data_IF_074339438274
#
_entry.id   IF_074339438274
#
_cell.length_a   1.000
_cell.length_b   1.000
_cell.length_c   1.000
_cell.angle_alpha   90.00
_cell.angle_beta   90.00
_cell.angle_gamma   90.00
#
_symmetry.space_group_name_H-M   'P 1'
#
loop_
_entity.id
_entity.type
_entity.pdbx_description
1 polymer ?
#
# COMPACT_ATOMS: atom_id res chain seq x y z
N UNK A 1 -36.15 7.69 5.71
CA UNK A 1 -36.33 7.26 3.99
C UNK A 1 -36.10 8.91 3.46
N UNK A 2 -34.93 9.90 3.99
CA UNK A 2 -34.69 11.06 3.38
C UNK A 2 -33.28 11.00 2.94
N UNK A 3 -32.60 10.21 3.46
CA UNK A 3 -30.92 9.95 2.95
C UNK A 3 -30.68 9.21 1.77
N UNK A 4 -31.67 8.48 1.35
CA UNK A 4 -31.37 8.06 -0.33
C UNK A 4 -31.70 9.03 -1.46
N UNK A 5 -32.73 9.82 -1.01
CA UNK A 5 -32.83 11.46 -2.00
C UNK A 5 -31.76 11.98 -2.51
N UNK A 6 -30.91 12.17 -1.24
CA UNK A 6 -29.35 12.97 -1.50
C UNK A 6 -28.45 12.80 -2.62
N UNK A 7 -27.97 11.43 -2.95
CA UNK A 7 -27.38 10.66 -3.50
C UNK A 7 -27.92 10.76 -5.15
N UNK A 8 -28.91 11.00 -5.20
CA UNK A 8 -29.50 10.72 -6.93
C UNK A 8 -29.04 12.11 -7.34
N UNK A 9 -28.65 13.09 -6.76
CA UNK A 9 -28.64 15.09 -6.90
C UNK A 9 -27.40 15.25 -7.57
N UNK A 10 -26.55 14.38 -7.34
CA UNK A 10 -25.13 15.01 -7.34
C UNK A 10 -24.54 13.60 -8.83
N UNK A 11 -25.23 13.08 -9.42
CA UNK A 11 -24.73 12.50 -10.74
C UNK A 11 -25.20 13.69 -11.87
N UNK A 12 -25.71 14.80 -11.98
CA UNK A 12 -26.12 14.84 -13.11
C UNK A 12 -25.62 16.46 -13.80
N UNK A 13 -24.47 16.71 -13.15
CA UNK A 13 -23.71 17.94 -13.27
C UNK A 13 -22.20 17.85 -14.00
N UNK A 14 -22.11 16.72 -14.94
CA UNK A 14 -20.87 16.40 -15.24
C UNK A 14 -20.76 16.38 -16.95
N UNK A 15 -21.80 16.73 -17.66
CA UNK A 15 -21.59 16.84 -19.23
C UNK A 15 -21.86 18.14 -19.46
N UNK A 16 -20.77 19.01 -19.37
CA UNK A 16 -20.73 19.98 -20.73
C UNK A 16 -19.33 21.07 -20.74
N UNK A 17 -18.35 21.13 -21.00
CA UNK A 17 -17.24 21.58 -21.93
C UNK A 17 -16.15 20.93 -22.55
N UNK A 18 -16.78 20.47 -23.52
CA UNK A 18 -15.57 20.28 -25.06
C UNK A 18 -16.25 21.37 -26.19
N UNK A 19 -15.44 22.55 -26.46
CA UNK A 19 -15.41 23.58 -27.04
C UNK A 19 -14.03 24.30 -27.33
N UNK A 20 -13.08 24.39 -27.72
CA UNK A 20 -12.38 25.05 -28.58
C UNK A 20 -11.23 26.43 -28.35
N UNK A 21 -10.35 26.23 -28.91
CA UNK A 21 -9.44 26.76 -30.13
C UNK A 21 -8.54 28.11 -28.84
N UNK A 22 -7.12 27.87 -28.85
CA UNK A 22 -6.29 28.87 -29.80
C UNK A 22 -5.51 30.10 -28.77
N UNK A 23 -4.46 30.27 -28.59
CA UNK A 23 -3.70 31.00 -28.56
C UNK A 23 -2.77 31.10 -27.35
N UNK A 24 -1.64 31.91 -28.11
CA UNK A 24 -0.40 31.38 -27.50
C UNK A 24 -0.36 32.63 -26.17
N UNK A 25 0.34 32.34 -24.96
CA UNK A 25 1.01 33.50 -23.93
C UNK A 25 1.60 32.29 -22.59
N UNK A 26 2.70 32.70 -22.53
CA UNK A 26 3.45 32.23 -21.33
C UNK A 26 3.24 33.01 -20.19
N UNK A 27 2.90 32.15 -18.94
CA UNK A 27 3.40 32.33 -17.68
C UNK A 27 3.60 31.32 -16.73
N UNK A 28 4.41 31.40 -16.17
CA UNK A 28 4.57 30.65 -14.89
C UNK A 28 3.45 30.07 -13.72
N UNK A 29 3.11 29.41 -13.63
CA UNK A 29 3.03 29.17 -11.62
C UNK A 29 2.91 27.54 -11.77
N UNK A 30 3.56 27.63 -10.14
CA UNK A 30 4.19 26.29 -9.89
C UNK A 30 2.49 25.98 -9.29
N UNK A 31 1.40 24.71 -9.48
CA UNK A 31 0.66 24.26 -8.27
C UNK A 31 0.98 22.71 -8.47
N UNK A 32 1.60 22.92 -7.36
CA UNK A 32 1.43 20.73 -6.89
C UNK A 32 0.24 20.30 -6.77
N UNK A 33 -0.03 19.75 -7.64
CA UNK A 33 -1.30 18.92 -7.54
C UNK A 33 -0.91 17.78 -7.88
N UNK A 34 -0.87 16.73 -6.73
CA UNK A 34 0.16 15.34 -6.83
C UNK A 34 -1.51 14.45 -7.42
N UNK A 35 -1.95 14.23 -8.55
CA UNK A 35 -2.33 13.48 -9.89
C UNK A 35 -1.83 12.02 -9.04
N UNK A 36 -2.62 11.73 -8.27
CA UNK A 36 -3.00 9.69 -8.27
C UNK A 36 -3.01 9.23 -9.50
N UNK A 37 -2.40 8.73 -10.93
CA UNK A 37 -2.73 8.26 -11.89
C UNK A 37 -2.63 6.81 -11.74
N UNK A 38 -4.31 5.76 -11.34
CA UNK A 38 -4.39 4.94 -11.65
C UNK A 38 -3.78 4.11 -12.58
N UNK A 39 -2.77 4.03 -12.78
CA UNK A 39 -2.03 3.26 -13.20
C UNK A 39 -1.69 1.55 -13.25
N UNK A 40 -3.17 0.77 -13.98
CA UNK A 40 -3.33 -0.64 -14.52
C UNK A 40 -2.26 -0.69 -14.89
N UNK A 41 -1.05 -1.40 -14.70
CA UNK A 41 -0.05 -2.26 -15.32
C UNK A 41 -0.26 -3.22 -16.04
N UNK A 42 -0.99 -3.06 -17.62
CA UNK A 42 -0.30 -4.81 -17.91
C UNK A 42 0.83 -5.03 -17.90
N UNK A 43 1.59 -6.03 -17.47
CA UNK A 43 2.00 -7.14 -16.96
C UNK A 43 3.46 -6.90 -17.65
N UNK A 44 4.53 -5.92 -17.08
CA UNK A 44 5.99 -6.15 -17.31
C UNK A 44 6.23 -7.80 -17.58
N UNK A 45 6.91 -8.25 -18.59
CA UNK A 45 7.70 -9.73 -18.50
C UNK A 45 8.90 -9.85 -17.74
N UNK A 46 9.26 -9.23 -17.05
CA UNK A 46 10.55 -8.96 -16.16
C UNK A 46 9.64 -9.34 -14.96
N UNK A 47 10.14 -10.75 -14.11
CA UNK A 47 10.25 -11.15 -13.11
C UNK A 47 10.15 -10.28 -12.23
N UNK A 48 9.49 -10.47 -11.10
CA UNK A 48 9.18 -9.52 -9.95
C UNK A 48 10.46 -9.05 -8.88
N UNK A 49 11.50 -9.99 -8.88
CA UNK A 49 12.52 -10.15 -8.30
C UNK A 49 13.85 -9.19 -8.92
N UNK A 50 13.45 -9.42 -10.27
CA UNK A 50 14.36 -8.25 -11.33
C UNK A 50 14.13 -7.69 -11.49
N UNK A 51 12.68 -6.68 -10.51
CA UNK A 51 12.07 -4.57 -10.73
C UNK A 51 11.98 -4.53 -9.45
N UNK A 52 12.92 -4.29 -8.55
CA UNK A 52 13.06 -4.12 -7.21
C UNK A 52 11.73 -2.20 -7.03
N UNK A 53 11.88 -1.49 -7.82
CA UNK A 53 10.30 -0.69 -8.06
C UNK A 53 8.91 -1.16 -8.07
N UNK A 54 8.96 -2.06 -8.75
CA UNK A 54 7.86 -2.61 -8.95
C UNK A 54 7.86 -3.44 -7.99
N UNK A 55 8.28 -4.80 -7.61
CA UNK A 55 8.12 -4.92 -6.18
C UNK A 55 7.66 -4.22 -5.10
N UNK A 56 8.20 -3.32 -4.88
CA UNK A 56 8.46 -2.02 -3.65
C UNK A 56 6.71 -1.59 -3.97
N UNK A 57 6.32 -0.85 -4.95
CA UNK A 57 4.90 -0.74 -5.15
C UNK A 57 3.76 -1.80 -4.70
N UNK A 58 4.19 -2.77 -5.21
CA UNK A 58 3.18 -4.38 -5.22
C UNK A 58 3.18 -4.73 -3.36
N UNK A 59 4.36 -4.11 -3.03
CA UNK A 59 4.63 -4.51 -1.72
C UNK A 59 3.47 -3.53 -0.47
N UNK A 60 3.65 -2.22 -0.79
CA UNK A 60 2.71 -1.12 -0.67
C UNK A 60 1.10 -1.52 -0.68
N UNK A 61 1.04 -1.60 -1.36
CA UNK A 61 -0.41 -2.16 -2.16
C UNK A 61 -0.65 -3.27 -1.39
N UNK A 62 0.05 -4.17 -1.50
CA UNK A 62 -0.70 -5.40 -1.09
C UNK A 62 -0.51 -5.17 0.77
N UNK A 63 -0.14 -4.65 1.48
CA UNK A 63 0.47 -3.84 2.65
C UNK A 63 -0.91 -3.26 3.36
N UNK A 64 -1.24 -2.38 2.43
CA UNK A 64 -2.73 -1.29 2.47
C UNK A 64 -3.69 -2.13 2.51
N UNK A 65 -3.66 -3.08 1.58
CA UNK A 65 -5.11 -4.18 1.56
C UNK A 65 -4.92 -5.03 3.19
N UNK A 66 -4.03 -5.70 3.29
CA UNK A 66 -3.86 -6.62 4.26
C UNK A 66 -4.28 -5.34 5.44
N UNK A 67 -3.50 -4.21 5.92
CA UNK A 67 -4.18 -3.50 7.50
C UNK A 67 -5.57 -3.40 7.00
N UNK A 68 -6.30 -2.80 6.06
CA UNK A 68 -7.39 -2.33 5.63
C UNK A 68 -8.06 -3.44 6.71
N UNK A 69 -8.01 -4.64 5.79
CA UNK A 69 -8.21 -6.07 6.47
C UNK A 69 -8.18 -6.73 7.87
N UNK A 70 -7.19 -6.72 8.31
CA UNK A 70 -6.49 -6.58 9.61
C UNK A 70 -7.37 -5.36 10.67
N UNK A 71 -7.59 -4.25 10.62
CA UNK A 71 -7.57 -3.30 11.01
C UNK A 71 -9.42 -2.15 11.27
N UNK A 72 -9.88 -2.26 9.97
CA UNK A 72 -10.75 -2.05 9.66
C UNK A 72 -11.19 -0.33 9.58
N UNK A 73 -12.34 -0.04 10.67
CA UNK A 73 -12.06 1.21 10.73
C UNK A 73 -11.67 1.74 11.81
N UNK A 74 -10.75 0.46 12.43
CA UNK A 74 -10.03 1.22 14.00
C UNK A 74 -8.80 2.25 13.61
N UNK A 75 -8.10 1.97 12.43
CA UNK A 75 -7.25 2.90 11.64
C UNK A 75 -7.65 3.76 10.76
N UNK A 76 -7.32 5.01 10.32
CA UNK A 76 -7.98 6.24 9.62
C UNK A 76 -6.77 6.59 9.02
N UNK A 77 -5.29 6.42 9.00
CA UNK A 77 -4.17 6.10 8.33
C UNK A 77 -3.21 5.61 8.14
N UNK A 78 -2.15 5.32 7.60
CA UNK A 78 -1.25 3.99 7.80
C UNK A 78 0.15 4.68 6.21
N UNK A 79 1.40 4.77 6.79
CA UNK A 79 2.24 4.68 6.40
C UNK A 79 3.39 3.39 6.21
N UNK A 80 4.13 3.26 5.13
CA UNK A 80 4.58 2.19 4.72
C UNK A 80 5.79 2.15 4.29
N UNK A 81 6.81 1.63 4.57
CA UNK A 81 8.18 1.51 4.60
C UNK A 81 8.76 0.84 3.77
N UNK A 82 8.97 0.04 2.81
CA UNK A 82 10.04 -1.14 2.41
C UNK A 82 11.25 -0.91 2.99
N UNK A 83 12.38 -1.76 3.77
CA UNK A 83 13.15 -1.30 4.37
C UNK A 83 14.21 -2.27 3.26
N UNK A 84 13.38 -3.80 2.65
CA UNK A 84 14.33 -4.56 2.19
C UNK A 84 13.26 -5.45 1.47
N UNK A 85 14.00 -5.85 0.48
CA UNK A 85 13.76 -6.67 -0.51
C UNK A 85 14.86 -7.96 -0.80
N UNK A 86 14.41 -8.98 -0.49
CA UNK A 86 15.72 -9.78 -0.45
C UNK A 86 15.92 -10.48 -2.01
N UNK A 87 16.85 -10.90 -2.62
CA UNK A 87 17.25 -10.90 -3.65
C UNK A 87 17.56 -12.56 -3.28
N UNK A 88 17.17 -13.25 -4.37
CA UNK A 88 17.31 -15.03 -4.65
C UNK A 88 18.30 -15.50 -3.68
N UNK A 89 19.44 -14.97 -3.58
CA UNK A 89 20.76 -15.28 -3.15
C UNK A 89 20.48 -14.93 -1.63
N UNK A 90 20.27 -13.61 -1.17
CA UNK A 90 19.91 -13.64 0.31
C UNK A 90 18.45 -14.56 0.94
N UNK A 91 17.16 -14.92 0.13
CA UNK A 91 16.66 -15.86 0.44
C UNK A 91 17.19 -17.33 0.86
N UNK A 92 18.35 -17.47 0.11
CA UNK A 92 18.38 -18.78 0.13
C UNK A 92 19.59 -19.02 1.66
N UNK A 93 20.16 -18.07 2.56
CA UNK A 93 20.74 -17.83 3.58
C UNK A 93 19.60 -17.61 4.45
N UNK A 94 18.65 -17.41 4.35
CA UNK A 94 17.48 -17.24 5.40
C UNK A 94 16.96 -18.41 5.69
N UNK A 95 17.08 -18.71 7.30
CA UNK A 95 17.05 -19.80 8.23
C UNK A 95 15.32 -20.19 8.05
N UNK A 96 14.58 -19.47 7.68
CA UNK A 96 13.27 -18.93 7.90
C UNK A 96 12.47 -19.44 6.21
N UNK A 97 13.22 -19.23 4.83
CA UNK A 97 13.14 -20.02 3.95
C UNK A 97 13.44 -20.82 3.32
N UNK A 98 14.31 -21.70 4.04
CA UNK A 98 14.60 -22.80 3.92
C UNK A 98 14.01 -24.11 3.15
N UNK A 99 12.82 -23.79 3.65
CA UNK A 99 11.52 -24.25 3.34
C UNK A 99 10.99 -24.46 2.19
N UNK A 100 11.22 -23.06 2.01
CA UNK A 100 10.18 -22.27 0.40
C UNK A 100 11.36 -22.02 -0.37
N UNK A 101 10.76 -22.55 -1.98
CA UNK A 101 11.27 -22.19 -3.09
C UNK A 101 10.04 -21.07 -3.89
N UNK A 102 10.94 -19.99 -3.77
CA UNK A 102 10.00 -18.70 -3.57
C UNK A 102 10.08 -18.81 -5.72
N UNK A 103 8.97 -18.66 -6.32
CA UNK A 103 8.87 -18.10 -7.72
C UNK A 103 9.47 -17.21 -7.91
N UNK A 104 9.34 -16.72 -9.59
CA UNK A 104 9.90 -15.67 -9.80
C UNK A 104 9.27 -14.45 -9.78
N UNK A 105 8.27 -14.51 -9.28
CA UNK A 105 7.28 -13.44 -8.86
C UNK A 105 6.82 -13.59 -7.73
N UNK A 106 7.56 -14.00 -6.69
CA UNK A 106 7.22 -14.15 -5.37
C UNK A 106 8.66 -13.33 -4.67
N UNK A 107 8.35 -12.29 -4.04
CA UNK A 107 9.46 -12.16 -2.96
C UNK A 107 9.68 -11.92 -1.57
N UNK A 108 10.47 -12.13 -1.19
CA UNK A 108 10.54 -11.78 0.80
C UNK A 108 11.03 -10.51 0.84
N UNK A 109 10.55 -9.71 1.53
CA UNK A 109 10.35 -8.67 1.97
C UNK A 109 10.31 -8.00 3.60
N UNK A 110 10.85 -6.90 3.97
CA UNK A 110 11.03 -6.22 5.06
C UNK A 110 10.14 -5.01 5.26
N UNK A 111 9.55 -4.77 6.22
CA UNK A 111 8.75 -3.26 6.21
C UNK A 111 8.75 -2.87 7.97
N UNK A 112 8.80 -1.83 7.52
CA UNK A 112 8.46 -0.80 8.88
C UNK A 112 7.40 0.09 8.25
N UNK A 113 6.08 0.04 9.80
CA UNK A 113 4.50 1.32 9.30
C UNK A 113 4.40 1.48 10.45
N UNK A 114 3.71 1.99 10.26
CA UNK A 114 2.64 3.56 11.09
C UNK A 114 1.79 3.40 11.23
N UNK A 115 0.50 3.32 12.38
CA UNK A 115 -0.88 3.24 12.32
C UNK A 115 -1.09 4.52 12.57
N UNK A 116 -2.34 5.18 12.22
CA UNK A 116 -2.47 6.38 12.96
C UNK A 116 -4.37 5.86 13.44
N UNK A 117 -4.54 5.78 14.60
CA UNK A 117 -5.82 5.69 15.41
C UNK A 117 -7.36 5.97 14.97
N UNK A 118 -8.08 5.37 14.41
CA UNK A 118 -9.30 6.79 14.38
C UNK A 118 -10.00 7.03 15.88
N UNK A 119 -10.18 7.70 16.12
CA UNK A 119 -11.19 8.47 17.05
C UNK A 119 -11.80 7.40 17.79
N UNK A 120 -11.67 7.07 19.31
CA UNK A 120 -12.35 6.14 19.83
C UNK A 120 -11.28 5.32 19.41
N UNK A 121 -10.45 4.80 19.13
CA UNK A 121 -9.92 3.51 19.12
C UNK A 121 -8.94 2.68 20.26
N UNK A 122 -9.06 1.81 21.04
CA UNK A 122 -8.02 1.27 22.22
C UNK A 122 -6.87 1.10 21.04
N UNK A 123 -6.03 1.85 21.56
CA UNK A 123 -4.72 1.68 20.96
C UNK A 123 -3.90 0.35 21.19
N UNK A 124 -4.22 -0.60 22.70
CA UNK A 124 -4.01 -1.45 22.97
C UNK A 124 -4.08 -2.95 21.45
N UNK A 125 -5.45 -2.28 20.64
CA UNK A 125 -5.54 -3.56 19.88
C UNK A 125 -4.85 -2.95 18.38
N UNK A 126 -3.97 -1.55 18.43
CA UNK A 126 -2.70 -2.21 17.70
C UNK A 126 -1.55 -2.10 17.94
N UNK A 127 -1.23 -2.60 19.17
CA UNK A 127 -0.47 -2.43 19.72
C UNK A 127 0.66 -4.21 19.61
N UNK A 128 -0.35 -5.10 19.09
CA UNK A 128 -0.06 -6.48 19.10
C UNK A 128 1.20 -6.70 18.30
N UNK A 129 2.20 -7.66 19.02
CA UNK A 129 3.91 -8.16 18.36
C UNK A 129 4.97 -7.17 18.58
N UNK A 130 4.54 -5.90 18.08
CA UNK A 130 5.28 -5.02 17.72
C UNK A 130 4.72 -3.48 17.94
N UNK A 131 5.89 -2.09 17.91
CA UNK A 131 5.39 -1.05 18.07
C UNK A 131 5.03 -0.43 19.00
N UNK A 132 4.88 0.83 19.60
CA UNK A 132 4.66 1.92 20.83
C UNK A 132 3.67 2.96 19.92
N UNK A 133 3.12 3.41 21.04
CA UNK A 133 2.55 4.68 20.95
C UNK A 133 2.94 5.84 21.42
N UNK A 134 3.04 6.99 20.11
CA UNK A 134 3.58 8.02 20.60
C UNK A 134 2.54 9.26 20.65
N UNK A 135 2.38 9.85 21.98
CA UNK A 135 0.99 10.47 22.27
C UNK A 135 1.54 11.85 21.82
N UNK A 136 3.08 12.37 21.15
CA UNK A 136 2.95 13.44 20.62
C UNK A 136 2.20 13.04 19.08
N UNK A 137 2.62 12.74 18.68
CA UNK A 137 2.39 12.64 17.06
C UNK A 137 0.67 11.85 17.04
N UNK A 138 0.09 11.45 17.64
CA UNK A 138 -0.95 10.15 17.65
C UNK A 138 -0.93 9.00 16.95
N UNK A 139 0.10 8.43 16.63
CA UNK A 139 0.47 7.60 16.05
C UNK A 139 1.15 6.26 16.66
N UNK A 140 1.28 4.98 16.44
CA UNK A 140 1.40 3.98 16.39
C UNK A 140 2.73 3.88 15.87
N UNK A 141 3.98 3.87 16.21
CA UNK A 141 5.07 3.75 15.44
C UNK A 141 6.04 2.73 15.52
N UNK A 142 7.56 2.33 14.78
CA UNK A 142 7.66 1.34 14.97
C UNK A 142 7.56 -0.12 14.85
N UNK A 143 6.21 -0.49 14.20
CA UNK A 143 5.59 -1.57 13.85
C UNK A 143 6.82 -2.04 12.85
N UNK A 144 7.15 -3.41 12.75
CA UNK A 144 8.15 -4.07 11.99
C UNK A 144 7.68 -5.47 11.08
N UNK A 145 7.74 -5.50 10.35
CA UNK A 145 7.25 -7.31 9.87
C UNK A 145 7.97 -7.85 8.61
N UNK A 146 7.95 -9.01 8.46
CA UNK A 146 9.04 -9.78 7.49
C UNK A 146 7.57 -10.52 6.38
N UNK A 147 7.35 -10.63 5.51
CA UNK A 147 6.06 -11.48 4.60
C UNK A 147 7.01 -11.83 3.77
N UNK A 148 5.81 -13.01 2.31
CA UNK A 148 6.56 -13.12 1.15
C UNK A 148 5.32 -12.38 0.49
N UNK A 149 5.66 -11.39 -0.53
CA UNK A 149 4.75 -10.92 -1.21
C UNK A 149 4.54 -12.15 -2.70
N UNK A 150 3.21 -12.51 -2.62
CA UNK A 150 2.77 -13.41 -4.01
C UNK A 150 1.50 -13.00 -5.10
N UNK A 151 1.83 -13.60 -6.34
CA UNK A 151 0.54 -13.19 -7.31
C UNK A 151 -0.75 -14.08 -6.90
N UNK A 152 -1.68 -13.92 -6.97
CA UNK A 152 -2.70 -14.08 -7.28
C UNK A 152 -3.56 -14.31 -8.51
N UNK A 153 -4.31 -15.00 -8.53
CA UNK A 153 -4.97 -15.78 -9.81
C UNK A 153 -5.74 -14.52 -10.62
N UNK A 154 -5.61 -13.37 -10.19
CA UNK A 154 -6.53 -12.16 -10.87
C UNK A 154 -5.47 -11.55 -11.23
N UNK A 155 -4.04 -11.88 -10.88
CA UNK A 155 -2.77 -10.63 -11.82
C UNK A 155 -2.99 -10.10 -10.50
N UNK A 156 -3.79 -9.67 -9.24
CA UNK A 156 -2.88 -8.45 -8.14
C UNK A 156 -1.89 -9.40 -6.94
N UNK A 157 -1.46 -8.96 -5.86
CA UNK A 157 -0.35 -9.13 -5.17
C UNK A 157 -0.81 -9.68 -3.60
N UNK A 158 -0.83 -10.55 -3.07
CA UNK A 158 -1.06 -10.80 -1.65
C UNK A 158 0.17 -10.99 -0.43
N UNK A 159 -0.10 -10.86 0.96
CA UNK A 159 1.35 -11.01 1.71
C UNK A 159 0.70 -12.43 2.17
N UNK A 160 1.75 -13.20 2.24
CA UNK A 160 1.65 -14.34 3.30
C UNK A 160 3.31 -14.49 4.25
N UNK A 161 2.62 -15.45 4.95
CA UNK A 161 3.72 -15.85 6.20
C UNK A 161 4.30 -14.41 6.38
N UNK A 162 3.41 -13.25 6.96
CA UNK A 162 3.33 -12.03 7.49
C UNK A 162 3.69 -12.29 9.38
N UNK A 163 5.16 -12.01 9.42
CA UNK A 163 5.18 -11.63 10.83
C UNK A 163 6.38 -10.96 11.54
N UNK A 164 6.54 -10.65 12.97
CA UNK A 164 7.37 -9.52 13.48
C UNK A 164 9.00 -10.40 13.80
N UNK A 165 9.06 -12.08 13.55
CA UNK A 165 10.21 -12.76 13.37
C UNK A 165 9.61 -14.12 13.03
N UNK A 166 10.71 -14.66 12.34
CA UNK A 166 10.83 -15.71 11.60
C UNK A 166 11.58 -17.07 12.60
#
# INVERSE_FOLDING_TARGET
>A
MLKKLLILMLSACLLIAMTACGGSGQEEQETDATKTEETGTAGSNIPLKDNPEEAENQIVLAMQNMLAESYGDKIDDCRIYVEKIYTAEEEKEMDVLKDYELGPDEVAFEVRYELHPTEGTDINELLPANGEYDEESGWVVEKYGLGILRPTEDGSYTITNFGTGW
#
